data_IF_798664737324
#
_entry.id   IF_798664737324
#
_cell.length_a   1.000
_cell.length_b   1.000
_cell.length_c   1.000
_cell.angle_alpha   90.00
_cell.angle_beta   90.00
_cell.angle_gamma   90.00
#
_symmetry.space_group_name_H-M   'P 1'
#
loop_
_entity.id
_entity.type
_entity.pdbx_description
1 polymer ?
#
# COMPACT_ATOMS: atom_id res chain seq x y z
N UNK A 1 -8.68 16.06 -63.72
CA UNK A 1 -7.72 15.14 -63.00
C UNK A 1 -8.72 14.62 -61.61
N UNK A 2 -9.53 13.42 -61.76
CA UNK A 2 -10.41 13.24 -60.83
C UNK A 2 -9.84 12.60 -59.52
N UNK A 3 -9.63 13.16 -59.08
CA UNK A 3 -9.16 12.45 -57.56
C UNK A 3 -10.03 11.39 -56.91
N UNK A 4 -10.04 10.29 -57.55
CA UNK A 4 -10.71 9.17 -56.66
C UNK A 4 -10.36 8.69 -55.33
N UNK A 5 -11.01 9.18 -54.52
CA UNK A 5 -10.91 8.66 -53.09
C UNK A 5 -11.43 7.82 -52.95
N UNK A 6 -10.30 6.65 -53.28
CA UNK A 6 -10.80 4.92 -52.87
C UNK A 6 -10.83 4.94 -51.33
N UNK A 7 -11.89 5.32 -50.76
CA UNK A 7 -12.46 4.99 -49.38
C UNK A 7 -12.17 3.34 -49.66
N UNK A 8 -11.12 2.92 -49.24
CA UNK A 8 -10.95 1.77 -49.00
C UNK A 8 -11.88 1.67 -47.44
N UNK A 9 -12.67 0.65 -47.97
CA UNK A 9 -13.72 0.56 -46.42
C UNK A 9 -12.47 0.08 -45.19
N UNK A 10 -12.00 0.27 -44.42
CA UNK A 10 -11.06 0.35 -43.66
C UNK A 10 -12.08 -0.57 -43.26
N UNK A 11 -12.14 -1.34 -42.27
CA UNK A 11 -13.08 -2.12 -41.52
C UNK A 11 -13.38 -1.28 -40.00
N UNK A 12 -13.16 -0.35 -40.04
CA UNK A 12 -14.05 0.75 -38.93
C UNK A 12 -14.19 0.07 -37.48
N UNK A 13 -14.49 -1.44 -37.31
CA UNK A 13 -15.16 -2.32 -36.37
C UNK A 13 -14.11 -2.79 -35.58
N UNK A 14 -13.04 -3.60 -36.75
CA UNK A 14 -11.70 -4.09 -36.69
C UNK A 14 -10.68 -3.58 -35.43
N UNK A 15 -10.17 -1.54 -36.06
CA UNK A 15 -9.54 -0.99 -34.90
C UNK A 15 -9.93 -0.66 -33.57
N UNK A 16 -11.78 -0.41 -33.67
CA UNK A 16 -12.13 -0.31 -32.19
C UNK A 16 -11.99 -1.74 -31.46
N UNK A 17 -12.15 -2.48 -31.70
CA UNK A 17 -12.65 -3.99 -31.28
C UNK A 17 -10.93 -4.31 -30.91
N UNK A 18 -9.79 -4.16 -31.82
CA UNK A 18 -8.88 -4.33 -31.15
C UNK A 18 -8.14 -3.19 -30.10
N UNK A 19 -8.47 -2.19 -30.19
CA UNK A 19 -8.54 -1.32 -29.37
C UNK A 19 -8.86 -1.43 -27.71
N UNK A 20 -10.08 -2.06 -27.83
CA UNK A 20 -10.95 -2.25 -26.91
C UNK A 20 -10.28 -3.57 -25.73
N UNK A 21 -9.74 -4.89 -27.10
CA UNK A 21 -9.33 -5.74 -26.53
C UNK A 21 -8.10 -5.60 -25.64
N UNK A 22 -7.18 -4.89 -26.38
CA UNK A 22 -5.84 -4.48 -25.92
C UNK A 22 -6.19 -3.76 -24.59
N UNK A 23 -7.20 -2.86 -24.35
CA UNK A 23 -7.37 -2.30 -23.02
C UNK A 23 -8.04 -2.91 -21.81
N UNK A 24 -8.28 -3.78 -22.22
CA UNK A 24 -9.10 -5.04 -21.19
C UNK A 24 -7.70 -5.59 -20.82
N UNK A 25 -6.29 -6.07 -21.65
CA UNK A 25 -5.57 -7.07 -21.42
C UNK A 25 -4.59 -5.96 -20.69
N UNK A 26 -3.99 -4.82 -21.09
CA UNK A 26 -3.28 -3.92 -20.34
C UNK A 26 -4.18 -4.03 -19.07
N UNK A 27 -5.50 -3.54 -18.34
CA UNK A 27 -5.54 -4.12 -17.04
C UNK A 27 -5.59 -5.13 -16.52
N UNK A 28 -5.71 -5.97 -17.31
CA UNK A 28 -5.68 -7.64 -16.63
C UNK A 28 -4.43 -7.79 -16.51
N UNK A 29 -3.01 -7.23 -17.04
CA UNK A 29 -1.67 -7.71 -16.79
C UNK A 29 -1.48 -6.87 -15.64
N UNK A 30 -1.52 -5.91 -14.98
CA UNK A 30 -1.46 -4.63 -14.35
C UNK A 30 -2.55 -5.31 -12.68
N UNK A 31 -3.51 -5.97 -13.46
CA UNK A 31 -4.30 -6.35 -12.00
C UNK A 31 -3.60 -7.73 -11.49
N UNK A 32 -3.41 -8.48 -12.51
CA UNK A 32 -2.99 -9.71 -12.59
C UNK A 32 -1.39 -9.65 -11.63
N UNK A 33 -0.38 -9.14 -11.56
CA UNK A 33 0.79 -8.34 -11.78
C UNK A 33 0.98 -8.13 -9.81
N UNK A 34 -0.20 -7.27 -9.74
CA UNK A 34 -0.79 -6.50 -8.51
C UNK A 34 -0.99 -7.58 -7.39
N UNK A 35 -1.57 -8.58 -7.76
CA UNK A 35 -2.71 -9.67 -7.36
C UNK A 35 -1.66 -10.74 -6.31
N UNK A 36 -0.60 -10.89 -7.55
CA UNK A 36 0.09 -12.08 -7.53
C UNK A 36 0.78 -11.34 -6.17
N UNK A 37 1.56 -10.30 -5.99
CA UNK A 37 2.59 -9.26 -5.40
C UNK A 37 1.42 -9.44 -4.19
N UNK A 38 0.23 -9.46 -3.95
CA UNK A 38 -0.62 -9.65 -2.82
C UNK A 38 -0.60 -11.03 -1.95
N UNK A 39 -1.00 -11.64 -2.82
CA UNK A 39 -0.58 -13.08 -2.37
C UNK A 39 0.52 -13.30 -1.96
N UNK A 40 1.58 -12.96 -2.77
CA UNK A 40 3.19 -13.54 -2.43
C UNK A 40 3.25 -12.73 -1.01
N UNK A 41 2.98 -11.41 -0.67
CA UNK A 41 3.06 -10.85 1.06
C UNK A 41 2.74 -11.67 1.69
N UNK A 42 1.15 -12.13 1.62
CA UNK A 42 0.41 -12.24 2.88
C UNK A 42 0.55 -13.78 3.33
N UNK A 43 1.85 -14.27 2.73
CA UNK A 43 2.33 -15.38 3.31
C UNK A 43 3.43 -15.30 4.49
N UNK A 44 4.03 -13.96 4.06
CA UNK A 44 5.04 -13.25 5.01
C UNK A 44 4.39 -12.25 6.09
N UNK A 45 3.32 -11.11 5.70
CA UNK A 45 2.55 -10.22 6.30
C UNK A 45 1.27 -10.40 6.02
N UNK A 46 0.35 -10.42 7.49
CA UNK A 46 -1.11 -10.51 6.85
C UNK A 46 -1.40 -8.78 6.68
N UNK A 47 -0.68 -8.23 7.13
CA UNK A 47 -1.21 -6.68 7.46
C UNK A 47 0.39 -5.56 7.77
N UNK A 48 1.83 -6.31 7.00
CA UNK A 48 2.88 -5.24 6.60
C UNK A 48 2.33 -3.85 6.09
N UNK A 49 2.09 -2.60 7.19
CA UNK A 49 1.70 -1.58 6.51
C UNK A 49 2.78 -0.80 5.80
N UNK A 50 4.12 -1.11 6.09
CA UNK A 50 5.12 -0.24 5.11
C UNK A 50 5.60 -1.21 3.64
N UNK A 51 5.25 -2.44 3.80
CA UNK A 51 5.55 -3.43 2.40
C UNK A 51 4.02 -3.15 1.64
N UNK A 52 3.09 -3.12 2.45
CA UNK A 52 2.25 -2.63 1.56
C UNK A 52 2.27 -1.48 0.85
N UNK A 53 2.64 -0.42 1.65
CA UNK A 53 2.64 0.88 0.99
C UNK A 53 3.97 1.16 -0.50
N UNK A 54 4.68 0.24 -0.44
CA UNK A 54 5.64 -0.21 -1.20
C UNK A 54 4.86 -0.43 -2.80
N UNK A 55 4.83 -1.43 -2.61
CA UNK A 55 3.65 -2.73 -3.36
C UNK A 55 2.73 -1.85 -3.95
N UNK A 56 1.92 -1.01 -2.86
CA UNK A 56 1.16 -0.21 -3.50
C UNK A 56 1.28 1.28 -4.60
N UNK A 57 2.58 1.58 -3.97
CA UNK A 57 3.27 2.97 -4.19
C UNK A 57 3.66 2.41 -6.12
N UNK A 58 4.45 1.18 -6.22
CA UNK A 58 4.81 0.74 -7.46
C UNK A 58 3.11 0.18 -8.39
N UNK A 59 2.17 -0.25 -7.65
CA UNK A 59 1.22 -0.65 -8.37
C UNK A 59 0.22 0.64 -9.14
N UNK A 60 0.65 1.60 -8.40
CA UNK A 60 0.01 2.91 -8.88
C UNK A 60 0.69 3.58 -10.37
N UNK A 61 2.66 3.29 -10.07
CA UNK A 61 3.30 3.53 -11.29
C UNK A 61 2.72 2.79 -12.19
N UNK A 62 2.51 1.35 -12.00
CA UNK A 62 2.01 0.27 -13.22
C UNK A 62 0.83 0.80 -13.90
N UNK A 63 -0.25 1.53 -13.17
CA UNK A 63 -1.37 1.71 -13.37
C UNK A 63 -1.17 3.46 -14.13
N UNK A 64 -0.26 4.10 -13.52
CA UNK A 64 0.12 5.44 -14.43
C UNK A 64 0.38 5.11 -16.03
N UNK A 65 1.54 4.03 -16.13
CA UNK A 65 2.46 3.99 -17.36
C UNK A 65 0.61 3.12 -18.05
N UNK A 66 0.05 1.85 -17.46
CA UNK A 66 -1.12 1.78 -18.38
C UNK A 66 -2.03 2.52 -19.02
N UNK A 67 -2.24 3.50 -17.95
CA UNK A 67 -3.15 4.66 -18.28
C UNK A 67 -2.25 5.51 -19.53
N UNK A 68 -1.19 5.57 -19.60
CA UNK A 68 -0.35 6.28 -20.80
C UNK A 68 -0.24 5.35 -22.00
N UNK A 69 0.04 4.24 -22.17
CA UNK A 69 -0.10 3.59 -22.95
C UNK A 69 -1.52 3.26 -23.44
N UNK A 70 -2.74 3.25 -22.81
CA UNK A 70 -3.95 3.16 -23.78
C UNK A 70 -3.91 4.26 -24.35
N UNK A 71 -3.86 6.13 -23.93
CA UNK A 71 -4.07 7.48 -24.57
C UNK A 71 -3.15 7.49 -25.36
N UNK A 72 -1.95 6.43 -25.88
CA UNK A 72 -1.75 6.59 -26.99
C UNK A 72 -2.02 5.67 -27.92
N UNK A 73 -3.03 4.29 -27.31
CA UNK A 73 -3.60 3.57 -28.43
C UNK A 73 -4.56 4.20 -28.81
N UNK A 74 -5.54 4.67 -28.06
CA UNK A 74 -7.09 5.95 -28.64
C UNK A 74 -6.44 6.69 -29.35
N UNK A 75 -5.29 7.56 -28.85
CA UNK A 75 -4.75 8.48 -29.51
C UNK A 75 -4.56 8.05 -31.43
N UNK A 76 -3.86 6.74 -31.47
CA UNK A 76 -3.45 6.15 -32.52
C UNK A 76 -4.89 5.82 -33.63
N UNK A 77 -5.62 5.32 -32.96
CA UNK A 77 -6.74 5.17 -33.27
C UNK A 77 -7.46 6.00 -33.80
N UNK A 78 -7.75 6.89 -33.06
CA UNK A 78 -8.17 8.23 -33.47
C UNK A 78 -7.62 9.16 -34.83
N UNK A 79 -6.53 9.13 -34.93
CA UNK A 79 -6.01 9.56 -35.93
C UNK A 79 -6.16 8.82 -37.14
N UNK A 80 -6.21 7.73 -36.87
CA UNK A 80 -6.54 6.76 -38.13
C UNK A 80 -7.53 6.64 -38.71
N UNK A 81 -8.99 7.57 -37.65
CA UNK A 81 -10.49 7.59 -38.28
C UNK A 81 -10.32 8.67 -38.53
N UNK A 82 -9.91 9.78 -38.16
CA UNK A 82 -9.95 11.02 -38.10
C UNK A 82 -9.24 10.92 -39.67
N UNK A 83 -8.18 10.67 -40.61
CA UNK A 83 -8.09 10.67 -41.74
C UNK A 83 -6.37 11.62 -41.55
N UNK A 84 -6.04 11.79 -40.33
CA UNK A 84 -4.86 12.23 -39.98
C UNK A 84 -3.32 12.54 -41.31
N UNK A 85 -2.63 13.44 -41.42
CA UNK A 85 -1.91 13.02 -42.24
C UNK A 85 -0.61 12.02 -41.91
N UNK A 86 -0.65 11.11 -42.99
CA UNK A 86 0.65 10.00 -42.48
C UNK A 86 1.78 10.17 -41.88
N UNK A 87 2.46 11.46 -41.69
CA UNK A 87 3.06 12.15 -40.65
C UNK A 87 2.90 12.00 -39.33
N UNK A 88 1.87 12.34 -39.25
CA UNK A 88 1.55 12.30 -37.84
C UNK A 88 0.63 11.14 -37.05
N UNK A 89 0.35 10.11 -38.09
CA UNK A 89 0.48 8.88 -37.81
C UNK A 89 1.06 8.28 -37.51
N UNK A 90 2.77 8.11 -38.49
CA UNK A 90 3.65 7.35 -38.31
C UNK A 90 4.34 7.83 -36.77
N UNK A 91 4.51 9.41 -36.60
CA UNK A 91 5.36 9.84 -35.34
C UNK A 91 4.53 9.34 -34.42
N UNK A 92 3.56 9.18 -34.39
CA UNK A 92 2.34 9.00 -33.08
C UNK A 92 2.64 6.96 -33.07
N UNK A 93 2.69 6.65 -34.51
CA UNK A 93 2.90 4.88 -33.94
C UNK A 93 4.18 4.42 -33.14
N UNK A 94 5.14 5.37 -33.59
CA UNK A 94 6.88 5.10 -33.41
C UNK A 94 6.63 5.40 -31.95
N UNK A 95 6.05 6.41 -31.45
CA UNK A 95 6.06 6.65 -30.33
C UNK A 95 5.17 5.63 -29.12
N UNK A 96 4.52 5.33 -29.81
CA UNK A 96 3.55 4.14 -29.16
C UNK A 96 4.07 2.92 -29.15
N UNK A 97 5.22 2.22 -30.11
CA UNK A 97 5.96 1.40 -30.09
C UNK A 97 7.10 1.42 -29.10
N UNK A 98 7.73 2.30 -29.46
CA UNK A 98 8.73 2.63 -28.18
C UNK A 98 8.18 2.26 -26.64
N UNK A 99 7.38 2.59 -26.71
CA UNK A 99 6.23 2.83 -25.58
C UNK A 99 5.69 1.55 -25.09
N UNK A 100 5.26 0.74 -25.95
CA UNK A 100 4.95 -0.49 -25.77
C UNK A 100 6.25 -1.58 -25.44
N UNK A 101 6.98 -1.56 -25.99
CA UNK A 101 8.63 -2.21 -26.02
C UNK A 101 9.13 -2.11 -24.25
N UNK A 102 9.45 -0.42 -23.76
CA UNK A 102 9.74 0.18 -22.78
C UNK A 102 8.71 -0.70 -21.57
N UNK A 103 7.12 -0.60 -21.66
CA UNK A 103 6.17 -1.08 -20.54
C UNK A 103 6.41 -2.29 -20.57
N UNK A 104 6.31 -3.05 -21.45
CA UNK A 104 6.43 -4.50 -21.67
C UNK A 104 7.55 -5.30 -20.93
N UNK A 105 8.46 -4.66 -21.22
CA UNK A 105 10.31 -4.58 -19.82
C UNK A 105 10.03 -4.49 -19.39
N UNK A 106 9.63 -3.28 -18.33
CA UNK A 106 9.22 -3.38 -17.13
C UNK A 106 8.61 -4.31 -16.61
N UNK A 107 7.18 -4.33 -17.28
CA UNK A 107 7.07 -5.57 -16.50
C UNK A 107 6.97 -6.80 -16.39
N UNK A 108 8.01 -7.23 -17.57
CA UNK A 108 8.95 -8.64 -17.11
C UNK A 108 10.22 -8.08 -15.81
N UNK A 109 10.74 -7.09 -15.98
CA UNK A 109 11.56 -7.08 -14.47
C UNK A 109 11.18 -7.38 -13.32
N UNK A 110 9.94 -6.92 -13.55
CA UNK A 110 8.52 -7.12 -11.88
C UNK A 110 8.26 -8.53 -11.66
N UNK A 111 8.25 -8.99 -12.79
CA UNK A 111 7.53 -10.65 -12.75
C UNK A 111 9.00 -11.24 -12.48
N UNK A 112 10.19 -11.07 -12.93
CA UNK A 112 11.71 -11.63 -12.38
C UNK A 112 11.51 -11.80 -11.28
N UNK A 113 11.75 -10.10 -10.49
CA UNK A 113 12.10 -9.99 -9.07
C UNK A 113 10.78 -10.34 -8.03
N UNK A 114 9.44 -10.70 -8.64
CA UNK A 114 8.45 -11.23 -7.81
C UNK A 114 8.96 -12.62 -7.83
N UNK A 115 9.49 -13.39 -9.08
CA UNK A 115 9.84 -14.83 -8.89
C UNK A 115 10.91 -15.27 -7.92
N UNK A 116 11.71 -14.28 -8.38
CA UNK A 116 13.21 -14.44 -7.64
C UNK A 116 12.55 -14.31 -5.88
N UNK A 117 11.51 -13.57 -5.95
CA UNK A 117 11.39 -13.05 -4.52
C UNK A 117 10.73 -14.72 -3.62
N UNK A 118 9.68 -15.07 -4.62
CA UNK A 118 8.41 -16.16 -4.40
C UNK A 118 9.89 -17.32 -3.26
N UNK A 119 10.58 -17.33 -5.13
CA UNK A 119 11.72 -18.73 -4.82
C UNK A 119 12.42 -19.01 -3.65
N UNK A 120 13.07 -17.39 -3.25
CA UNK A 120 13.69 -17.30 -1.93
C UNK A 120 13.20 -17.36 -0.67
N UNK A 121 11.77 -16.04 -0.85
CA UNK A 121 11.73 -15.98 0.63
C UNK A 121 10.77 -16.95 0.68
N UNK A 122 9.96 -17.56 -0.12
CA UNK A 122 8.75 -18.91 0.14
C UNK A 122 10.04 -19.88 0.42
N UNK A 123 10.88 -19.75 -0.60
CA UNK A 123 12.19 -21.38 -0.63
C UNK A 123 12.77 -21.15 1.01
N UNK A 124 13.23 -20.26 1.49
CA UNK A 124 13.96 -19.94 2.75
C UNK A 124 13.20 -20.60 4.33
N UNK A 125 11.46 -20.52 3.77
CA UNK A 125 10.43 -21.10 4.67
C UNK A 125 10.94 -22.46 5.15
N UNK A 126 11.46 -23.22 4.03
CA UNK A 126 11.37 -24.49 4.35
C UNK A 126 11.98 -25.59 5.25
N UNK A 127 13.26 -24.62 5.32
CA UNK A 127 14.21 -24.51 6.82
C UNK A 127 14.06 -24.08 8.29
N UNK A 128 12.84 -23.49 8.25
CA UNK A 128 11.97 -23.24 9.47
C UNK A 128 11.28 -23.91 9.82
N UNK A 129 11.23 -25.12 10.81
CA UNK A 129 9.91 -25.89 11.03
C UNK A 129 9.11 -25.35 12.14
N UNK A 130 8.38 -23.93 11.80
CA UNK A 130 7.31 -23.67 12.32
C UNK A 130 5.99 -24.48 12.17
N UNK A 131 4.87 -24.89 13.19
CA UNK A 131 3.88 -25.24 12.48
C UNK A 131 2.82 -24.53 11.23
N UNK A 132 3.33 -22.78 11.23
CA UNK A 132 2.48 -21.93 10.19
C UNK A 132 3.38 -22.32 8.83
N UNK A 133 4.25 -22.49 8.88
CA UNK A 133 5.08 -22.66 7.55
C UNK A 133 4.63 -24.73 6.80
N UNK A 134 4.37 -25.11 7.99
CA UNK A 134 3.56 -26.89 7.69
C UNK A 134 1.95 -26.71 6.70
N UNK A 135 1.40 -25.22 7.16
CA UNK A 135 0.16 -24.86 7.00
C UNK A 135 -0.16 -24.36 5.76
N UNK A 136 0.79 -23.76 4.88
CA UNK A 136 1.01 -23.36 4.02
C UNK A 136 1.55 -23.77 2.89
N UNK A 137 1.99 -25.19 3.45
CA UNK A 137 2.99 -25.71 2.44
C UNK A 137 2.77 -25.95 0.49
N UNK A 138 1.45 -26.89 0.78
CA UNK A 138 0.54 -26.97 -0.33
C UNK A 138 0.43 -25.50 -1.31
N UNK A 139 0.07 -24.30 -0.73
CA UNK A 139 -0.97 -23.08 -1.44
C UNK A 139 0.51 -22.37 -1.96
N UNK A 140 1.61 -22.62 -0.87
CA UNK A 140 2.91 -22.14 -1.16
C UNK A 140 3.80 -22.66 -2.84
N UNK A 141 3.42 -23.76 -2.93
CA UNK A 141 3.94 -24.77 -4.38
C UNK A 141 2.69 -24.24 -5.21
N UNK A 142 1.79 -23.95 -5.33
CA UNK A 142 0.73 -23.39 -6.05
C UNK A 142 1.30 -21.72 -6.22
N UNK A 143 1.42 -21.23 -5.27
CA UNK A 143 2.32 -19.71 -5.54
C UNK A 143 3.49 -19.58 -6.35
N UNK A 144 4.25 -20.40 -6.02
CA UNK A 144 5.10 -20.73 -6.87
C UNK A 144 5.05 -20.95 -8.17
N UNK A 145 4.63 -21.66 -8.70
CA UNK A 145 3.90 -22.22 -9.56
C UNK A 145 3.58 -21.20 -10.99
N UNK A 146 2.27 -19.96 -9.96
CA UNK A 146 1.70 -19.23 -10.66
C UNK A 146 2.91 -18.07 -11.08
N UNK A 147 3.68 -17.68 -9.89
CA UNK A 147 4.49 -16.58 -10.60
C UNK A 147 5.44 -17.13 -11.71
N UNK A 148 5.78 -18.73 -11.44
CA UNK A 148 6.52 -19.13 -13.03
C UNK A 148 5.34 -18.91 -14.04
N UNK A 149 4.88 -19.20 -13.90
CA UNK A 149 3.75 -19.24 -15.34
C UNK A 149 3.75 -18.00 -15.59
N UNK A 150 3.61 -16.83 -14.60
CA UNK A 150 3.29 -15.26 -15.28
C UNK A 150 4.89 -14.84 -15.81
N UNK A 151 5.87 -15.59 -14.97
CA UNK A 151 7.25 -14.53 -15.65
C UNK A 151 7.48 -15.63 -17.31
N UNK A 152 7.19 -16.74 -17.32
CA UNK A 152 6.89 -17.38 -18.79
C UNK A 152 6.10 -16.75 -20.02
N UNK A 153 5.06 -16.10 -19.71
CA UNK A 153 4.02 -15.62 -20.09
C UNK A 153 4.51 -14.30 -20.21
N UNK A 154 5.59 -13.05 -19.67
CA UNK A 154 5.72 -11.72 -19.58
C UNK A 154 7.36 -12.21 -20.37
N UNK A 155 8.30 -13.37 -20.11
CA UNK A 155 8.88 -13.14 -21.58
C UNK A 155 8.40 -13.73 -23.02
N UNK A 156 7.26 -14.38 -23.25
CA UNK A 156 7.32 -14.39 -24.69
C UNK A 156 6.22 -13.18 -25.00
N UNK A 157 6.02 -12.80 -24.12
CA UNK A 157 5.40 -11.09 -24.48
C UNK A 157 6.30 -10.43 -24.90
N UNK A 158 7.89 -9.86 -23.87
CA UNK A 158 8.89 -8.95 -24.04
C UNK A 158 9.34 -9.60 -25.54
N UNK A 159 9.27 -11.07 -25.84
CA UNK A 159 10.38 -11.39 -27.16
C UNK A 159 9.37 -11.15 -28.50
N UNK A 160 8.38 -10.94 -28.29
CA UNK A 160 7.27 -11.00 -29.41
C UNK A 160 7.27 -9.57 -29.52
N UNK A 161 7.08 -8.57 -28.64
CA UNK A 161 7.20 -7.29 -28.78
C UNK A 161 8.29 -6.55 -29.31
N UNK A 162 9.42 -7.22 -29.14
CA UNK A 162 10.93 -7.07 -29.55
C UNK A 162 10.97 -7.88 -30.81
N UNK A 163 10.58 -8.70 -31.20
CA UNK A 163 10.21 -9.05 -32.52
C UNK A 163 9.34 -8.18 -33.54
N UNK A 164 8.13 -7.39 -33.14
CA UNK A 164 7.92 -6.73 -33.83
C UNK A 164 8.41 -5.32 -33.94
N UNK A 165 9.24 -5.34 -33.09
CA UNK A 165 9.57 -3.69 -33.57
C UNK A 165 11.25 -3.99 -34.50
N UNK A 166 11.69 -4.60 -34.56
CA UNK A 166 12.55 -5.38 -35.19
C UNK A 166 12.50 -5.81 -36.39
N UNK A 167 11.40 -6.72 -36.51
CA UNK A 167 11.11 -7.23 -38.01
C UNK A 167 9.63 -7.40 -38.08
N UNK A 168 8.96 -6.71 -38.79
CA UNK A 168 7.40 -6.60 -38.97
C UNK A 168 7.22 -7.71 -40.03
N UNK A 169 8.09 -8.35 -40.26
CA UNK A 169 7.60 -9.65 -41.08
C UNK A 169 6.56 -10.90 -40.43
N UNK A 170 4.92 -11.15 -41.15
CA UNK A 170 4.61 -12.12 -40.92
C UNK A 170 3.73 -11.91 -39.92
N UNK A 171 3.10 -10.15 -39.82
CA UNK A 171 2.33 -9.65 -38.60
C UNK A 171 1.30 -10.63 -38.14
N UNK A 172 0.68 -11.16 -38.65
CA UNK A 172 -0.49 -12.03 -38.69
C UNK A 172 0.08 -13.25 -37.72
N UNK A 173 1.51 -13.90 -38.12
CA UNK A 173 1.54 -15.12 -37.57
C UNK A 173 2.38 -14.77 -35.86
N UNK A 174 2.68 -13.52 -35.80
CA UNK A 174 3.16 -13.38 -34.64
C UNK A 174 2.36 -13.09 -33.45
N UNK A 175 1.14 -11.96 -33.79
CA UNK A 175 -0.30 -11.54 -33.28
C UNK A 175 -0.99 -12.90 -32.94
N UNK A 176 -0.68 -13.81 -33.91
CA UNK A 176 -1.23 -15.51 -33.64
C UNK A 176 -0.46 -16.43 -32.34
N UNK A 177 1.00 -16.25 -32.76
CA UNK A 177 2.03 -16.62 -31.21
C UNK A 177 1.74 -15.76 -29.95
N UNK A 178 1.50 -14.40 -30.10
CA UNK A 178 1.33 -13.80 -29.00
C UNK A 178 -0.07 -13.98 -28.45
N UNK A 179 -1.25 -14.31 -28.85
CA UNK A 179 -2.66 -14.58 -27.85
C UNK A 179 -2.44 -15.97 -27.45
N UNK A 180 -1.93 -16.78 -28.07
CA UNK A 180 -1.80 -18.70 -27.89
C UNK A 180 -0.82 -18.55 -27.01
N UNK A 181 0.37 -17.82 -26.99
CA UNK A 181 1.01 -17.96 -25.69
C UNK A 181 0.63 -17.32 -24.62
N UNK A 182 -0.26 -16.26 -24.53
CA UNK A 182 -0.94 -15.57 -23.68
C UNK A 182 -1.86 -15.77 -22.92
N UNK A 183 -2.58 -16.78 -23.85
CA UNK A 183 -3.79 -17.60 -23.22
C UNK A 183 -3.24 -18.89 -22.85
N UNK A 184 -2.33 -19.47 -22.87
CA UNK A 184 -1.62 -20.88 -22.49
C UNK A 184 -0.98 -20.46 -21.17
N UNK A 185 -0.55 -19.49 -21.17
CA UNK A 185 0.57 -19.19 -19.39
C UNK A 185 -0.49 -18.49 -18.48
N UNK A 186 -2.02 -17.40 -19.10
CA UNK A 186 -2.78 -17.17 -18.43
C UNK A 186 -3.35 -18.13 -17.24
N UNK A 187 -4.26 -19.15 -18.86
CA UNK A 187 -5.09 -20.55 -18.38
C UNK A 187 -4.11 -21.29 -17.12
N UNK A 188 -2.88 -21.24 -17.06
CA UNK A 188 -2.20 -22.32 -16.65
C UNK A 188 -2.10 -21.17 -15.08
N UNK A 189 -1.75 -20.07 -15.32
CA UNK A 189 -1.48 -19.09 -13.98
C UNK A 189 -2.53 -18.85 -13.23
N UNK A 190 -4.16 -18.79 -14.04
CA UNK A 190 -5.05 -18.99 -13.21
C UNK A 190 -5.39 -19.98 -12.26
N UNK A 191 -4.98 -21.40 -12.93
CA UNK A 191 -5.07 -22.43 -12.24
C UNK A 191 -4.68 -22.38 -10.92
N UNK A 192 -2.85 -22.25 -10.85
CA UNK A 192 -2.26 -22.18 -9.91
C UNK A 192 -2.86 -21.31 -9.14
N UNK A 193 -2.95 -19.99 -9.47
CA UNK A 193 -3.16 -18.79 -8.21
C UNK A 193 -4.61 -18.99 -7.37
N UNK A 194 -5.50 -19.46 -8.14
CA UNK A 194 -6.72 -20.05 -7.34
C UNK A 194 -6.70 -21.14 -6.21
N UNK A 195 -5.70 -21.86 -6.16
CA UNK A 195 -5.10 -23.07 -5.42
C UNK A 195 -4.05 -22.20 -4.46
N UNK A 196 -3.24 -21.12 -4.80
CA UNK A 196 -2.36 -20.77 -3.72
C UNK A 196 -3.21 -19.58 -3.02
N UNK A 197 -4.67 -19.61 -2.79
CA UNK A 197 -5.55 -18.89 -1.78
C UNK A 197 -5.98 -19.70 -0.86
N UNK A 198 -5.58 -19.42 0.40
CA UNK A 198 -6.27 -20.82 1.28
C UNK A 198 -7.99 -20.32 2.06
N UNK A 199 -8.50 -21.04 1.60
CA UNK A 199 -9.37 -21.73 1.65
C UNK A 199 -10.63 -21.06 2.95
N UNK A 200 -9.83 -21.55 3.76
CA UNK A 200 -9.97 -21.34 5.08
C UNK A 200 -9.60 -20.18 5.75
N UNK A 201 -10.60 -19.49 5.93
CA UNK A 201 -10.12 -17.56 6.70
C UNK A 201 -10.23 -17.90 8.53
N UNK A 202 -11.24 -18.94 8.60
CA UNK A 202 -10.89 -19.12 10.14
C UNK A 202 -9.95 -19.84 10.74
N UNK A 203 -9.41 -20.94 9.86
CA UNK A 203 -8.28 -21.66 10.54
C UNK A 203 -7.35 -21.13 9.95
N UNK A 204 -6.71 -19.91 9.61
CA UNK A 204 -5.86 -18.84 8.75
C UNK A 204 -4.78 -18.41 10.07
N UNK A 205 -3.44 -19.39 10.80
CA UNK A 205 -2.86 -19.15 11.79
C UNK A 205 -2.09 -17.70 11.73
N UNK A 206 -2.02 -16.83 10.87
CA UNK A 206 -1.49 -15.95 10.59
C UNK A 206 -2.83 -14.70 11.24
N UNK A 207 -3.95 -14.97 10.71
CA UNK A 207 -4.92 -14.53 11.45
C UNK A 207 -4.85 -14.39 13.16
N UNK A 208 -5.09 -15.90 13.36
CA UNK A 208 -4.92 -16.00 15.02
C UNK A 208 -3.81 -15.13 15.72
N UNK A 209 -2.74 -14.99 15.27
CA UNK A 209 -1.45 -14.81 15.64
C UNK A 209 -1.71 -13.10 15.60
N UNK A 210 -2.17 -12.73 14.38
CA UNK A 210 -2.33 -10.72 14.39
C UNK A 210 -3.39 -10.60 15.54
N UNK A 211 -4.49 -11.41 15.19
CA UNK A 211 -5.46 -11.16 16.68
C UNK A 211 -5.26 -11.15 18.05
N UNK A 212 -4.03 -12.02 17.86
CA UNK A 212 -3.45 -11.91 19.47
C UNK A 212 -2.81 -10.96 19.79
N UNK A 213 -2.09 -10.42 18.49
CA UNK A 213 -0.72 -8.77 18.64
C UNK A 213 -1.88 -8.07 18.55
N UNK A 214 -2.76 -7.24 17.73
CA UNK A 214 -3.92 -6.65 17.61
C UNK A 214 -4.52 -6.58 19.24
N UNK A 215 -4.96 -7.50 20.06
CA UNK A 215 -5.22 -7.92 21.18
C UNK A 215 -3.87 -7.27 22.21
N UNK A 216 -2.40 -7.36 22.18
CA UNK A 216 -1.92 -7.25 22.86
C UNK A 216 -1.57 -5.36 22.94
N UNK A 217 -1.49 -5.12 21.31
CA UNK A 217 -1.36 -3.69 21.39
C UNK A 217 -1.66 -2.92 21.77
N UNK A 218 -3.64 -2.90 21.88
CA UNK A 218 -4.66 -2.57 22.54
C UNK A 218 -4.55 -2.75 24.24
N UNK A 219 -4.31 -3.49 24.60
CA UNK A 219 -4.04 -3.37 25.77
C UNK A 219 -3.18 -2.66 26.77
N UNK A 220 -1.58 -2.78 25.60
CA UNK A 220 -0.34 -1.94 25.91
C UNK A 220 -1.14 -0.38 25.69
N UNK A 221 -1.84 -0.34 24.73
CA UNK A 221 -2.33 1.41 24.78
C UNK A 221 -3.31 1.76 26.03
N UNK A 222 -4.51 0.77 26.70
CA UNK A 222 -4.96 1.29 27.59
C UNK A 222 -4.69 1.09 28.85
N UNK A 223 -3.31 0.37 29.15
CA UNK A 223 -2.11 0.20 30.10
C UNK A 223 -1.40 1.67 29.86
N UNK A 224 -1.16 2.02 28.81
CA UNK A 224 -0.15 3.32 28.89
C UNK A 224 -1.58 4.80 29.23
N UNK A 225 -2.36 4.49 28.63
CA UNK A 225 -3.91 5.61 29.09
C UNK A 225 -3.92 5.69 30.60
N UNK A 226 -3.85 4.32 31.14
CA UNK A 226 -4.36 4.45 32.63
C UNK A 226 -3.24 5.15 33.61
N UNK A 227 -1.68 4.67 33.01
CA UNK A 227 -0.28 5.20 33.99
C UNK A 227 -0.55 6.60 33.71
N UNK A 228 -0.79 7.42 32.53
CA UNK A 228 -1.06 8.59 32.18
C UNK A 228 -1.96 9.39 32.81
N UNK A 229 -3.01 8.86 33.06
CA UNK A 229 -3.85 9.20 33.95
C UNK A 229 -3.66 9.18 35.41
N UNK A 230 -2.95 8.19 36.16
CA UNK A 230 -2.81 7.92 37.64
C UNK A 230 -1.37 9.14 37.58
N UNK A 231 -0.80 9.33 36.66
CA UNK A 231 0.58 10.58 36.82
C UNK A 231 -0.18 11.92 37.21
N UNK A 232 -1.28 11.81 36.34
CA UNK A 232 -1.73 13.05 36.56
C UNK A 232 -2.68 13.59 37.49
N UNK A 233 -3.09 12.34 38.13
CA UNK A 233 -3.59 11.86 39.82
C UNK A 233 -2.51 12.59 40.28
N UNK A 234 -1.31 11.96 40.35
CA UNK A 234 -0.48 11.95 41.28
C UNK A 234 0.59 13.23 41.59
N UNK A 235 0.57 13.74 40.07
CA UNK A 235 1.09 15.13 40.19
C UNK A 235 0.03 16.12 40.54
N UNK A 236 -0.71 16.11 40.22
CA UNK A 236 -2.12 17.21 40.76
C UNK A 236 -2.11 17.02 42.26
N UNK A 237 -2.46 15.88 43.10
CA UNK A 237 -1.80 15.43 44.13
C UNK A 237 -0.55 16.16 44.98
N UNK A 238 0.65 16.07 44.08
CA UNK A 238 1.35 16.57 44.60
C UNK A 238 1.95 18.41 44.56
N UNK A 239 1.19 18.73 43.48
CA UNK A 239 0.99 20.20 43.26
C UNK A 239 -0.18 21.09 44.35
N UNK A 240 -1.47 19.87 44.50
CA UNK A 240 -2.21 20.52 45.51
C UNK A 240 -2.16 20.37 47.27
N UNK A 241 -0.89 19.45 47.76
CA UNK A 241 -0.43 19.35 48.76
C UNK A 241 -1.87 18.48 49.10
N UNK A 242 -2.07 17.91 48.38
CA UNK A 242 -3.54 16.51 48.52
C UNK A 242 -4.54 17.67 48.81
N UNK A 243 -5.02 18.69 48.03
CA UNK A 243 -6.01 19.82 48.28
C UNK A 243 -6.15 20.97 49.25
N UNK A 244 -4.73 21.11 50.06
CA UNK A 244 -4.08 21.90 50.56
C UNK A 244 -4.26 23.37 49.99
N UNK A 245 -3.56 23.66 48.39
CA UNK A 245 -3.47 24.72 47.80
C UNK A 245 -4.62 24.86 46.22
N UNK A 246 -4.52 25.97 46.42
CA UNK A 246 -5.52 26.21 45.05
C UNK A 246 -4.72 25.07 43.43
N UNK A 247 -5.70 24.26 42.83
CA UNK A 247 -5.14 23.16 41.39
C UNK A 247 -4.62 24.62 40.76
N UNK A 248 -3.73 23.96 39.97
CA UNK A 248 -3.00 24.54 39.08
C UNK A 248 -3.89 24.59 37.98
N UNK A 249 -3.82 25.17 36.47
CA UNK A 249 -4.54 25.13 35.38
C UNK A 249 -4.48 23.75 34.87
N UNK A 250 -4.95 22.95 34.09
CA UNK A 250 -4.40 22.01 33.60
C UNK A 250 -3.34 22.28 32.31
N UNK A 251 -3.17 23.08 31.41
CA UNK A 251 -2.06 23.14 31.14
C UNK A 251 -0.35 23.57 31.48
N UNK A 252 -0.24 23.82 32.55
CA UNK A 252 0.64 23.83 33.36
C UNK A 252 0.96 22.57 33.92
N UNK A 253 0.29 22.26 34.20
CA UNK A 253 0.15 20.56 34.91
C UNK A 253 0.67 19.76 33.69
N UNK A 254 0.12 19.89 32.84
CA UNK A 254 0.31 18.59 31.21
C UNK A 254 2.03 19.54 30.81
N UNK A 255 2.20 20.56 30.85
CA UNK A 255 3.59 20.81 30.13
C UNK A 255 4.84 20.27 31.37
N UNK A 256 4.73 20.56 32.65
CA UNK A 256 5.54 19.71 33.60
C UNK A 256 5.65 17.86 33.12
N UNK A 257 4.04 17.37 32.86
CA UNK A 257 4.51 15.91 32.32
C UNK A 257 4.98 15.71 31.11
N UNK A 258 4.69 16.35 30.15
CA UNK A 258 5.32 16.26 28.71
C UNK A 258 7.05 16.44 28.93
N UNK A 259 7.51 17.65 29.61
CA UNK A 259 8.82 17.62 30.17
C UNK A 259 9.85 16.47 30.73
N UNK A 260 8.87 16.10 31.65
CA UNK A 260 9.22 14.72 32.42
C UNK A 260 9.35 13.30 31.47
N UNK A 261 8.42 13.10 30.62
CA UNK A 261 8.49 12.46 29.67
C UNK A 261 9.79 12.65 29.24
N UNK A 262 10.17 13.58 28.46
CA UNK A 262 11.70 14.05 28.17
C UNK A 262 12.22 13.80 26.47
N UNK A 263 13.33 13.92 26.52
CA UNK A 263 13.45 13.31 24.81
C UNK A 263 14.29 11.79 25.07
N UNK A 264 13.94 11.33 25.88
CA UNK A 264 14.81 10.06 25.71
C UNK A 264 13.93 9.04 24.64
N UNK A 265 15.01 8.78 23.32
CA UNK A 265 14.19 7.42 22.50
C UNK A 265 13.81 6.52 23.19
N UNK A 266 13.09 5.62 23.47
CA UNK A 266 12.20 4.65 23.49
C UNK A 266 13.42 3.43 22.67
N UNK A 267 13.43 2.27 23.26
CA UNK A 267 13.50 1.37 22.61
C UNK A 267 12.31 1.23 21.58
N UNK A 268 13.08 -0.03 20.77
CA UNK A 268 12.09 -0.03 19.43
C UNK A 268 10.11 -0.50 19.94
N UNK A 269 9.98 -1.24 20.81
CA UNK A 269 8.77 -2.10 20.86
C UNK A 269 8.19 -1.06 22.26
N UNK A 270 8.92 0.15 22.77
CA UNK A 270 8.24 0.91 23.53
C UNK A 270 7.88 2.60 23.13
N UNK A 271 8.08 2.71 21.42
CA UNK A 271 7.74 3.45 20.45
C UNK A 271 6.65 3.66 20.32
N UNK A 272 5.67 2.56 20.03
CA UNK A 272 4.81 2.95 19.94
C UNK A 272 3.46 3.42 21.32
N UNK A 273 4.10 2.81 22.43
CA UNK A 273 3.42 3.39 23.90
C UNK A 273 3.72 5.06 23.87
N UNK A 274 4.82 5.11 23.70
CA UNK A 274 5.47 6.94 24.63
C UNK A 274 4.76 7.63 23.30
N UNK A 275 4.40 7.21 22.12
CA UNK A 275 4.03 8.17 20.86
C UNK A 275 2.59 8.29 21.69
N UNK A 276 1.78 6.98 21.66
CA UNK A 276 0.29 7.22 22.65
C UNK A 276 0.13 8.00 23.79
N UNK A 277 1.07 8.12 25.18
CA UNK A 277 1.06 8.75 25.94
C UNK A 277 1.27 10.31 25.28
N UNK A 278 2.27 10.93 24.93
CA UNK A 278 2.57 11.90 24.07
C UNK A 278 1.17 12.32 23.41
N UNK A 279 0.32 12.07 22.75
CA UNK A 279 -0.80 11.88 21.78
C UNK A 279 -2.10 12.32 22.40
N UNK A 280 -1.89 11.46 23.67
CA UNK A 280 -3.26 11.37 24.56
C UNK A 280 -2.74 12.85 25.46
N UNK A 281 -1.43 13.28 26.08
CA UNK A 281 -1.38 14.32 26.97
C UNK A 281 -1.54 15.95 25.98
N UNK A 282 -0.90 15.51 24.78
CA UNK A 282 -1.74 16.75 23.76
C UNK A 282 -3.17 16.51 23.44
N UNK A 283 -3.76 15.67 23.44
CA UNK A 283 -5.33 15.86 23.25
C UNK A 283 -5.67 16.59 24.58
N UNK A 284 -5.81 16.08 25.44
CA UNK A 284 -5.86 16.58 26.94
C UNK A 284 -5.53 18.01 27.13
N UNK A 285 -4.60 18.57 26.51
CA UNK A 285 -4.08 19.82 26.52
C UNK A 285 -5.33 20.71 25.80
N UNK A 286 -5.58 20.01 24.36
CA UNK A 286 -6.80 20.49 23.80
C UNK A 286 -7.92 20.56 24.34
N UNK A 287 -8.53 19.48 24.88
CA UNK A 287 -9.55 19.38 25.32
C UNK A 287 -10.04 20.25 27.22
N UNK A 288 -8.84 20.45 27.30
CA UNK A 288 -8.56 21.29 28.68
C UNK A 288 -8.16 23.03 28.48
N UNK A 289 -7.97 23.47 27.37
CA UNK A 289 -7.20 24.71 27.45
C UNK A 289 -7.90 25.70 28.64
N UNK A 290 -8.96 25.89 28.17
CA UNK A 290 -9.93 26.53 28.30
C UNK A 290 -10.30 26.64 30.14
N UNK A 291 -9.55 25.14 30.96
CA UNK A 291 -9.89 24.91 32.13
C UNK A 291 -9.02 26.27 33.41
N UNK A 292 -9.93 26.79 34.04
CA UNK A 292 -9.59 27.87 35.28
C UNK A 292 -10.05 27.05 36.31
N UNK A 293 -8.56 26.67 37.73
CA UNK A 293 -9.19 26.77 38.86
C UNK A 293 -9.70 27.55 39.27
N UNK A 294 -10.73 26.88 40.09
CA UNK A 294 -11.69 27.55 40.97
C UNK A 294 -10.48 28.05 42.35
N UNK A 295 -10.40 29.29 42.41
CA UNK A 295 -9.81 29.44 43.56
C UNK A 295 -9.99 29.32 45.37
N UNK A 296 -9.42 28.49 46.14
CA UNK A 296 -10.03 28.13 47.44
C UNK A 296 -10.31 29.41 47.75
N UNK A 297 -11.28 30.17 48.69
CA UNK A 297 -11.26 31.40 49.32
C UNK A 297 -10.55 31.38 50.61
N UNK A 298 -9.70 31.90 50.72
CA UNK A 298 -8.65 32.52 51.89
C UNK A 298 -9.18 33.16 52.42
N UNK A 299 -10.30 32.70 53.51
CA UNK A 299 -11.07 33.52 54.92
C UNK A 299 -10.25 34.48 55.42
N UNK A 300 -11.16 35.43 55.16
CA UNK A 300 -10.55 36.74 56.27
C UNK A 300 -9.95 36.26 57.54
N UNK A 301 -8.78 36.58 57.70
CA UNK A 301 -8.06 36.45 58.96
C UNK A 301 -6.91 36.58 59.23
N UNK A 302 -6.67 38.29 59.23
CA UNK A 302 -5.49 38.73 60.01
C UNK A 302 -5.42 40.05 59.48
N UNK A 303 -6.90 40.97 59.69
CA UNK A 303 -6.74 42.54 59.65
C UNK A 303 -6.31 42.36 61.14
N UNK A 304 -5.06 41.94 61.66
CA UNK A 304 -4.22 42.71 62.75
C UNK A 304 -4.43 44.15 62.68
N UNK A 305 -5.87 44.52 63.33
CA UNK A 305 -5.60 46.28 63.69
C UNK A 305 -4.59 46.36 64.60
N UNK A 306 -3.29 47.55 64.24
CA UNK A 306 -2.55 47.83 65.09
C UNK A 306 -3.03 49.29 65.76
N UNK A 307 -4.19 49.50 65.55
CA UNK A 307 -4.42 50.47 66.68
C UNK A 307 -5.36 50.63 67.88
N UNK A 308 -5.10 49.45 69.02
CA UNK A 308 -5.80 48.64 69.69
C UNK A 308 -4.62 48.30 70.68
N UNK A 309 -3.51 49.19 70.92
CA UNK A 309 -2.69 49.05 72.70
C UNK A 309 -2.39 51.07 72.75
N UNK A 310 -3.34 51.71 72.43
CA UNK A 310 -2.80 53.00 73.31
C UNK A 310 -4.46 53.33 73.66
N UNK A 311 -4.73 53.12 74.62
CA UNK A 311 -5.26 53.59 75.79
C UNK A 311 -5.65 53.09 77.06
#
# INVERSE_FOLDING_TARGET
MVVRHNRANVTYGYILVNTIYNTFKVFSDVFVLWGTCRVLVRYKYLRSNTIFRATTVVASLFWFLALYHLILLFVLSFAWLSFSDLNVINAIAEARSGFEVAFTALQFCSTIAMSVWAVYKLGSVRLNINSVSLFYSEEREFSIAASIALLLRSFCEVVIVGQLDRWPANTQEIFRARDVTYGLFSMFFVGFITFAIPKNAEEDPLIKRQEEQDRADEAAKEAALEEVATWIIQKLGEVTEHGRKTSPTIPTLLDTLESELGPQRPHQDLYNVWDTKKKEIHKLRELYADWEPIYKWQGEGTTTDPSRDAE
#
